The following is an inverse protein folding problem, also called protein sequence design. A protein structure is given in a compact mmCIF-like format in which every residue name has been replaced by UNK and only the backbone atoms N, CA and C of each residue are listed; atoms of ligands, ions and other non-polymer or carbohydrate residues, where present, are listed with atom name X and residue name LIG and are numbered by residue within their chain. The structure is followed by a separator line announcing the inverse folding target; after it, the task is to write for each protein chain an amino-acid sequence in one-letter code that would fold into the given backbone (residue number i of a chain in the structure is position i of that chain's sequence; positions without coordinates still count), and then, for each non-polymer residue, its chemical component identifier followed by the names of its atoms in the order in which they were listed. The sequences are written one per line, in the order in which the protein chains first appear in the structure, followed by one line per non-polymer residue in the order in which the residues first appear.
data_IF_520915054070
#
_entry.id   IF_520915054070
#
_cell.length_a   1.000
_cell.length_b   1.000
_cell.length_c   1.000
_cell.angle_alpha   90.00
_cell.angle_beta   90.00
_cell.angle_gamma   90.00
#
_symmetry.space_group_name_H-M   'P 1'
#
loop_
_entity.id
_entity.type
_entity.pdbx_description
1 polymer ?
#
# COMPACT_ATOMS: atom_id res chain seq x y z
N UNK A 1 20.09 -37.95 -15.88
CA UNK A 1 21.07 -36.85 -16.20
C UNK A 1 20.02 -35.55 -16.33
N UNK A 2 19.24 -35.12 -16.42
CA UNK A 2 18.31 -33.86 -17.04
C UNK A 2 18.13 -32.93 -16.02
N UNK A 3 17.42 -34.06 -14.52
CA UNK A 3 16.59 -33.48 -14.05
C UNK A 3 18.16 -32.87 -12.88
N UNK A 4 18.75 -33.14 -12.55
CA UNK A 4 20.10 -32.80 -11.68
C UNK A 4 21.29 -31.54 -12.24
N UNK A 5 21.06 -31.12 -13.63
CA UNK A 5 21.47 -30.06 -14.43
C UNK A 5 20.23 -29.26 -14.10
N UNK A 6 19.29 -29.38 -14.14
CA UNK A 6 18.28 -28.62 -14.12
C UNK A 6 18.51 -28.05 -12.65
N UNK A 7 18.52 -28.79 -11.61
CA UNK A 7 18.04 -28.58 -9.73
C UNK A 7 19.90 -27.52 -9.94
N UNK A 8 21.04 -27.85 -10.75
CA UNK A 8 21.91 -26.74 -10.87
C UNK A 8 22.02 -25.69 -10.94
N UNK A 9 21.48 -25.95 -12.37
CA UNK A 9 21.59 -24.48 -13.15
C UNK A 9 20.47 -23.47 -12.35
N UNK A 10 19.16 -24.30 -11.78
CA UNK A 10 17.68 -23.78 -10.68
C UNK A 10 18.71 -22.93 -9.67
N UNK A 11 19.90 -23.30 -9.16
CA UNK A 11 20.47 -23.31 -7.92
C UNK A 11 21.62 -21.73 -8.04
N UNK A 12 22.39 -22.40 -9.28
CA UNK A 12 23.45 -21.09 -9.72
C UNK A 12 22.17 -19.72 -10.09
N UNK A 13 21.05 -20.06 -10.36
CA UNK A 13 20.45 -18.73 -10.56
C UNK A 13 19.28 -18.39 -9.40
N UNK A 14 19.16 -18.92 -8.74
CA UNK A 14 18.92 -18.44 -6.90
C UNK A 14 20.12 -17.77 -5.99
N UNK A 15 21.20 -17.92 -6.10
CA UNK A 15 21.75 -17.23 -5.72
C UNK A 15 22.29 -15.81 -6.62
N UNK A 16 22.29 -15.95 -7.89
CA UNK A 16 21.98 -14.13 -8.54
C UNK A 16 20.76 -14.12 -8.34
N UNK A 17 20.21 -14.69 -8.20
CA UNK A 17 18.64 -13.49 -7.56
C UNK A 17 19.05 -13.20 -6.27
N UNK A 18 19.06 -13.57 -5.45
CA UNK A 18 19.41 -13.50 -3.87
C UNK A 18 20.04 -12.11 -4.06
N UNK A 19 21.47 -12.28 -4.40
CA UNK A 19 22.28 -10.88 -4.90
C UNK A 19 21.58 -9.92 -5.00
N UNK A 20 20.91 -10.33 -6.85
CA UNK A 20 20.48 -9.07 -7.02
C UNK A 20 19.32 -8.09 -5.96
N UNK A 21 18.65 -8.84 -5.76
CA UNK A 21 17.62 -8.57 -4.39
C UNK A 21 18.23 -8.11 -3.20
N UNK A 22 19.05 -8.80 -2.47
CA UNK A 22 19.58 -8.05 -1.75
C UNK A 22 20.42 -6.18 -2.03
N UNK A 23 20.99 -6.20 -3.30
CA UNK A 23 21.45 -4.77 -3.66
C UNK A 23 20.51 -3.99 -3.95
N UNK A 24 19.44 -4.44 -4.65
CA UNK A 24 18.26 -3.65 -4.73
C UNK A 24 17.49 -3.22 -3.17
N UNK A 25 17.20 -4.04 -2.61
CA UNK A 25 16.76 -3.50 -1.27
C UNK A 25 17.67 -2.93 -0.40
N UNK A 26 18.71 -3.02 -0.26
CA UNK A 26 20.24 -2.05 0.40
C UNK A 26 20.03 -0.51 -0.61
N UNK A 27 19.99 -0.78 -1.68
CA UNK A 27 19.70 1.10 -2.56
C UNK A 27 18.29 1.65 -2.10
N UNK A 28 17.45 0.59 -1.78
CA UNK A 28 15.67 1.37 -1.82
C UNK A 28 16.22 1.81 -0.01
N UNK A 29 16.90 0.87 0.71
CA UNK A 29 16.60 1.50 2.21
C UNK A 29 17.53 2.79 2.22
N UNK A 30 18.72 2.54 1.71
CA UNK A 30 19.36 4.01 1.63
C UNK A 30 18.90 5.11 1.41
N UNK A 31 18.20 5.08 -0.15
CA UNK A 31 17.22 6.11 -0.58
C UNK A 31 15.89 6.67 0.37
N UNK A 32 15.46 5.80 1.23
CA UNK A 32 14.29 5.80 2.52
C UNK A 32 15.34 6.64 3.99
N UNK A 33 16.44 6.35 3.80
CA UNK A 33 17.11 6.74 5.01
C UNK A 33 17.32 8.11 5.16
N UNK A 34 18.34 8.18 3.51
CA UNK A 34 18.84 9.51 3.21
C UNK A 34 17.41 10.78 2.77
N UNK A 35 15.87 9.96 2.44
CA UNK A 35 14.91 10.70 2.50
C UNK A 35 14.18 11.26 3.77
N UNK A 36 14.28 10.72 5.08
CA UNK A 36 13.94 10.76 5.73
C UNK A 36 14.44 11.59 6.66
N UNK A 37 16.16 11.78 6.51
CA UNK A 37 17.32 12.50 7.34
C UNK A 37 16.91 13.61 6.33
N UNK A 38 16.59 13.82 5.57
CA UNK A 38 16.60 15.36 4.38
C UNK A 38 14.94 16.00 4.94
N UNK A 39 13.85 15.67 5.36
CA UNK A 39 12.22 15.78 5.71
C UNK A 39 12.74 16.29 7.22
N UNK A 40 13.66 15.44 8.09
CA UNK A 40 13.91 15.84 9.53
C UNK A 40 12.92 15.66 10.22
N UNK A 41 11.68 14.71 9.86
CA UNK A 41 10.55 14.65 10.69
C UNK A 41 10.91 13.53 11.79
N UNK A 42 10.79 13.45 13.29
CA UNK A 42 11.06 12.90 14.06
C UNK A 42 10.12 11.20 13.63
N UNK A 43 10.91 10.07 13.73
CA UNK A 43 10.17 8.94 13.30
C UNK A 43 9.15 8.82 14.43
N UNK A 44 8.95 9.29 15.46
CA UNK A 44 7.95 9.14 16.55
C UNK A 44 6.90 9.53 15.97
N UNK A 45 7.09 10.86 15.47
CA UNK A 45 5.48 11.68 15.00
C UNK A 45 5.53 11.14 13.77
N UNK A 46 5.86 10.74 12.88
CA UNK A 46 5.29 9.43 11.57
C UNK A 46 4.65 8.60 12.10
N UNK A 47 5.00 7.57 13.26
CA UNK A 47 4.59 6.34 13.52
C UNK A 47 3.32 6.91 14.25
N UNK A 48 3.00 7.74 14.92
CA UNK A 48 1.36 8.37 15.82
C UNK A 48 0.64 8.92 14.59
N UNK A 49 0.79 9.53 13.09
CA UNK A 49 0.21 9.95 12.26
C UNK A 49 -0.38 9.00 11.37
N UNK A 50 0.62 7.69 10.94
CA UNK A 50 0.46 6.59 10.21
C UNK A 50 -0.32 5.74 10.96
N UNK A 51 -0.36 5.62 12.83
CA UNK A 51 -1.12 4.63 13.39
C UNK A 51 -2.50 5.33 12.96
N UNK A 52 -3.16 6.56 13.41
CA UNK A 52 -4.21 7.61 13.39
C UNK A 52 -4.82 7.08 11.94
N UNK A 53 -3.82 7.52 10.63
CA UNK A 53 -4.70 6.77 9.41
C UNK A 53 -4.55 5.66 9.54
N UNK A 54 -4.16 4.50 9.80
CA UNK A 54 -4.50 3.41 10.18
C UNK A 54 -5.96 2.89 10.95
N UNK A 55 -6.04 3.38 11.99
CA UNK A 55 -7.02 3.65 13.01
C UNK A 55 -8.19 3.68 12.31
N UNK A 56 -8.01 5.08 11.24
CA UNK A 56 -9.08 5.53 10.90
C UNK A 56 -9.86 4.69 9.68
N UNK A 57 -8.68 3.86 8.90
CA UNK A 57 -9.17 3.05 7.76
C UNK A 57 -9.58 1.52 7.89
N UNK A 58 -8.93 1.51 9.30
CA UNK A 58 -8.88 -0.32 9.52
C UNK A 58 -10.14 -0.54 10.49
N UNK A 59 -11.14 0.60 10.58
CA UNK A 59 -12.23 0.59 11.83
C UNK A 59 -13.03 -0.49 11.53
N UNK A 60 -13.05 -1.78 12.63
CA UNK A 60 -13.34 -3.10 12.33
C UNK A 60 -15.22 -2.56 12.30
N UNK A 61 -15.61 -3.64 11.38
CA UNK A 61 -17.02 -3.75 11.46
C UNK A 61 -17.38 -4.61 12.91
N UNK A 62 -17.94 -4.21 13.84
CA UNK A 62 -18.57 -4.64 15.22
C UNK A 62 -18.67 -5.79 15.02
N UNK A 63 -18.54 -6.82 15.41
CA UNK A 63 -18.81 -8.32 15.67
C UNK A 63 -18.35 -9.08 17.17
N UNK A 64 -19.22 -9.48 17.27
CA UNK A 64 -19.45 -10.37 18.92
C UNK A 64 -18.56 -11.31 18.94
N UNK A 65 -18.37 -11.43 20.41
CA UNK A 65 -16.95 -12.89 20.86
C UNK A 65 -17.76 -13.46 22.18
N UNK A 66 -17.49 -14.31 22.22
CA UNK A 66 -18.05 -15.58 23.39
C UNK A 66 -17.66 -15.88 24.56
N UNK A 67 -15.89 -15.05 25.51
CA UNK A 67 -16.03 -14.46 26.60
C UNK A 67 -16.06 -13.69 27.04
N UNK A 68 -16.09 -12.75 25.95
CA UNK A 68 -16.39 -10.89 26.24
C UNK A 68 -17.45 -10.93 27.12
N UNK A 69 -18.96 -12.05 26.94
CA UNK A 69 -19.90 -11.52 27.87
C UNK A 69 -19.64 -12.08 29.12
N UNK A 70 -18.87 -12.92 29.53
CA UNK A 70 -18.95 -13.07 31.37
C UNK A 70 -17.88 -11.89 32.12
N UNK A 71 -16.69 -11.38 31.12
CA UNK A 71 -15.90 -10.54 31.20
C UNK A 71 -16.61 -9.14 31.17
N UNK A 72 -17.28 -8.99 30.18
CA UNK A 72 -17.97 -7.81 30.01
C UNK A 72 -19.27 -7.85 31.14
N UNK A 73 -19.75 -9.34 31.34
CA UNK A 73 -20.93 -9.35 32.44
C UNK A 73 -20.30 -8.42 34.07
N UNK A 74 -19.45 -9.03 34.20
CA UNK A 74 -18.72 -7.98 35.73
C UNK A 74 -18.00 -7.18 35.12
N UNK A 75 -17.65 -6.47 34.23
CA UNK A 75 -16.79 -5.35 33.98
C UNK A 75 -18.30 -4.12 33.83
N UNK A 76 -19.61 -5.13 32.97
CA UNK A 76 -20.79 -4.55 32.72
C UNK A 76 -21.77 -4.15 34.17
N UNK A 77 -21.37 -4.90 35.20
CA UNK A 77 -21.72 -4.68 36.44
C UNK A 77 -21.63 -3.60 36.85
N UNK A 78 -19.70 -3.49 37.13
CA UNK A 78 -19.21 -2.89 37.98
C UNK A 78 -19.41 -1.20 37.33
N UNK A 79 -19.22 -1.54 35.85
CA UNK A 79 -19.60 -0.18 34.66
C UNK A 79 -21.33 -0.04 34.89
N UNK A 80 -22.34 -0.44 34.88
CA UNK A 80 -23.16 -0.51 35.06
C UNK A 80 -23.87 0.27 36.39
N UNK A 81 -22.89 0.14 37.43
CA UNK A 81 -22.87 0.85 38.67
C UNK A 81 -22.16 2.34 38.59
N UNK A 82 -20.91 2.84 37.79
CA UNK A 82 -20.37 3.83 37.51
C UNK A 82 -21.40 4.15 36.48
N UNK A 83 -21.81 3.60 35.32
CA UNK A 83 -22.47 3.71 34.17
C UNK A 83 -24.12 4.42 34.86
N UNK A 84 -24.56 3.80 35.93
CA UNK A 84 -25.79 4.55 36.62
C UNK A 84 -25.07 5.80 37.28
N UNK A 85 -24.34 6.02 37.84
CA UNK A 85 -23.98 7.00 38.65
C UNK A 85 -24.04 7.82 37.16
N UNK A 86 -22.78 7.36 36.28
CA UNK A 86 -23.10 8.82 35.30
C UNK A 86 -23.60 8.67 34.16
N UNK A 87 -24.72 7.91 34.52
CA UNK A 87 -26.01 7.88 33.31
C UNK A 87 -27.04 9.00 33.88
N UNK A 88 -26.92 8.80 35.57
CA UNK A 88 -28.09 9.84 36.11
C UNK A 88 -27.25 11.27 35.85
N UNK A 89 -26.02 11.43 36.24
CA UNK A 89 -25.22 12.61 36.29
C UNK A 89 -25.23 12.87 34.88
N UNK A 90 -24.98 12.32 33.50
CA UNK A 90 -25.30 12.49 32.29
C UNK A 90 -26.41 12.57 32.05
N UNK A 91 -27.64 11.86 32.45
CA UNK A 91 -28.83 12.23 31.97
C UNK A 91 -29.36 13.80 32.74
N UNK A 92 -28.89 13.73 33.80
CA UNK A 92 -28.86 15.52 34.14
C UNK A 92 -28.59 16.39 33.72
N UNK A 93 -26.57 16.83 33.34
CA UNK A 93 -26.30 17.35 31.88
C UNK A 93 -27.08 16.96 30.76
N UNK A 94 -26.73 16.06 30.44
CA UNK A 94 -27.82 16.10 29.12
C UNK A 94 -28.83 16.54 29.34
N UNK A 95 -29.69 16.01 30.39
CA UNK A 95 -31.74 17.23 29.86
C UNK A 95 -31.24 18.88 30.42
N UNK A 96 -30.19 19.47 31.06
CA UNK A 96 -29.54 20.33 30.65
C UNK A 96 -29.10 21.05 29.83
N UNK A 97 -28.27 20.29 29.16
CA UNK A 97 -27.47 20.39 27.85
C UNK A 97 -28.33 20.32 26.77
N UNK A 98 -29.30 18.73 26.70
CA UNK A 98 -30.36 19.05 25.25
C UNK A 98 -31.65 20.45 25.98
N UNK A 99 -31.62 20.26 27.05
CA UNK A 99 -32.31 21.69 27.78
C UNK A 99 -32.03 22.92 27.08
N UNK A 100 -30.76 23.18 27.27
CA UNK A 100 -30.11 24.59 26.86
C UNK A 100 -29.87 24.36 25.38
N UNK A 101 -29.10 23.85 25.14
CA UNK A 101 -29.00 23.24 23.27
C UNK A 101 -30.50 23.39 22.45
N UNK A 102 -31.51 22.88 22.94
CA UNK A 102 -33.36 22.81 22.43
C UNK A 102 -33.18 24.07 22.23
N UNK A 103 -32.94 24.84 23.69
CA UNK A 103 -33.27 26.02 23.45
C UNK A 103 -32.64 27.17 22.34
N UNK A 104 -31.38 26.82 22.44
CA UNK A 104 -30.45 27.78 21.93
C UNK A 104 -30.85 27.23 20.14
N UNK A 105 -31.06 25.87 20.12
CA UNK A 105 -31.07 25.53 19.44
C UNK A 105 -33.01 25.74 18.27
N UNK A 106 -34.02 26.06 19.29
CA UNK A 106 -34.77 26.21 18.74
C UNK A 106 -34.55 27.65 18.37
N UNK A 107 -33.93 29.16 19.17
CA UNK A 107 -33.70 30.18 18.95
C UNK A 107 -32.86 30.20 17.71
N UNK A 108 -32.22 29.32 17.59
CA UNK A 108 -31.14 29.46 15.95
C UNK A 108 -31.92 29.25 15.11
N UNK A 109 -32.97 28.16 14.97
CA UNK A 109 -33.96 27.83 13.94
C UNK A 109 -34.77 28.90 13.74
N UNK A 110 -34.95 29.55 14.73
CA UNK A 110 -35.88 31.16 14.89
C UNK A 110 -35.31 32.03 14.06
N UNK A 111 -33.75 32.28 13.93
CA UNK A 111 -33.27 33.06 13.41
C UNK A 111 -33.04 32.82 11.95
N UNK A 112 -33.41 34.12 11.34
CA UNK A 112 -34.38 34.42 10.26
C UNK A 112 -32.79 34.23 9.41
N UNK A 113 -31.64 34.82 9.58
CA UNK A 113 -30.41 34.51 8.70
C UNK A 113 -30.04 33.43 8.35
N UNK A 114 -29.91 32.65 9.62
CA UNK A 114 -29.71 31.29 9.68
C UNK A 114 -30.21 30.62 8.57
N UNK A 115 -31.69 30.47 8.84
CA UNK A 115 -32.72 29.82 8.23
C UNK A 115 -32.62 30.13 6.47
N UNK A 116 -32.31 30.96 6.33
CA UNK A 116 -32.50 31.72 4.81
C UNK A 116 -30.61 31.25 4.20
N UNK A 117 -29.68 31.30 4.92
CA UNK A 117 -28.73 31.04 5.07
C UNK A 117 -28.44 29.45 4.58
N UNK A 118 -29.07 28.76 5.45
CA UNK A 118 -29.12 27.17 5.20
C UNK A 118 -29.81 26.41 3.95
N UNK A 119 -31.02 27.40 3.87
CA UNK A 119 -32.13 27.19 2.66
C UNK A 119 -31.16 27.73 1.32
N UNK A 120 -30.52 28.33 1.50
CA UNK A 120 -29.97 28.70 0.41
C UNK A 120 -28.49 27.26 0.02
N UNK A 121 -27.94 26.93 1.09
CA UNK A 121 -26.54 26.16 1.21
C UNK A 121 -27.36 24.65 0.27
N UNK A 122 -28.94 24.36 1.07
CA UNK A 122 -29.52 23.18 0.52
C UNK A 122 -30.08 23.44 -0.66
N UNK A 123 -30.30 24.55 -1.51
CA UNK A 123 -30.98 24.54 -2.89
C UNK A 123 -29.25 24.36 -3.50
N UNK A 124 -28.44 25.00 -3.39
CA UNK A 124 -27.20 24.57 -3.98
C UNK A 124 -26.82 23.60 -4.00
N UNK A 125 -26.54 22.81 -3.07
CA UNK A 125 -26.80 21.29 -3.06
C UNK A 125 -27.31 20.57 -4.03
N UNK A 126 -28.81 21.26 -4.07
CA UNK A 126 -29.95 20.31 -4.89
C UNK A 126 -29.22 20.66 -6.01
N UNK A 127 -29.41 22.20 -6.51
CA UNK A 127 -28.75 22.58 -8.01
C UNK A 127 -27.58 21.93 -8.42
N UNK A 128 -26.60 21.33 -7.62
CA UNK A 128 -25.24 20.13 -7.95
C UNK A 128 -25.55 19.07 -7.91
N UNK A 129 -26.71 18.45 -7.79
CA UNK A 129 -26.38 17.04 -7.44
C UNK A 129 -27.39 16.85 -9.00
N UNK A 130 -28.48 17.71 -9.56
CA UNK A 130 -29.34 18.04 -10.63
C UNK A 130 -28.58 17.59 -11.42
N UNK A 131 -27.56 19.01 -11.43
CA UNK A 131 -26.74 19.30 -13.17
C UNK A 131 -25.73 17.99 -13.36
N UNK A 132 -25.78 17.12 -11.88
CA UNK A 132 -24.63 16.08 -11.95
C UNK A 132 -25.54 15.09 -12.60
N UNK A 133 -26.72 14.88 -12.05
CA UNK A 133 -27.75 13.71 -12.77
C UNK A 133 -27.86 13.81 -14.13
N UNK A 134 -28.52 14.91 -14.63
CA UNK A 134 -28.04 15.80 -16.29
C UNK A 134 -27.27 14.97 -16.74
N UNK A 135 -26.04 15.67 -16.60
CA UNK A 135 -24.79 15.58 -16.62
C UNK A 135 -24.62 14.09 -17.51
N UNK A 136 -24.80 12.68 -16.27
CA UNK A 136 -25.08 11.10 -16.37
C UNK A 136 -25.60 10.87 -17.43
N UNK A 137 -27.40 11.53 -17.90
CA UNK A 137 -28.60 11.39 -18.33
C UNK A 137 -27.91 11.41 -19.82
N UNK A 138 -26.96 12.19 -20.05
CA UNK A 138 -26.69 12.95 -21.48
C UNK A 138 -25.43 12.21 -21.92
N UNK A 139 -24.98 11.70 -20.84
CA UNK A 139 -23.72 10.55 -21.63
C UNK A 139 -23.74 9.35 -21.43
N UNK A 140 -25.61 9.13 -20.76
CA UNK A 140 -26.05 7.24 -21.36
C UNK A 140 -26.52 7.82 -22.64
N UNK A 141 -27.09 8.87 -22.92
CA UNK A 141 -27.97 8.92 -24.19
C UNK A 141 -26.39 9.44 -25.15
N UNK A 142 -25.48 9.30 -25.11
CA UNK A 142 -24.11 9.43 -26.18
C UNK A 142 -23.62 8.27 -26.51
N UNK A 143 -23.48 7.12 -25.04
CA UNK A 143 -23.04 6.35 -25.09
C UNK A 143 -24.23 5.27 -26.32
N UNK A 144 -25.46 5.20 -26.12
CA UNK A 144 -26.63 4.55 -26.14
C UNK A 144 -26.56 4.67 -27.92
N UNK A 145 -26.50 5.84 -28.38
CA UNK A 145 -26.17 6.04 -29.80
C UNK A 145 -24.99 5.39 -30.80
N UNK A 146 -23.90 4.65 -30.23
CA UNK A 146 -22.51 4.32 -30.31
C UNK A 146 -23.20 2.56 -30.58
N UNK A 147 -23.93 2.57 -29.62
CA UNK A 147 -24.55 1.04 -29.75
C UNK A 147 -26.27 0.86 -30.18
N UNK A 148 -26.28 0.24 -31.43
CA UNK A 148 -26.93 -0.45 -32.00
C UNK A 148 -28.34 0.56 -32.24
N UNK A 149 -28.93 0.27 -33.56
CA UNK A 149 -29.87 1.00 -34.88
C UNK A 149 -31.56 0.76 -34.00
N UNK A 150 -31.40 -0.01 -32.68
CA UNK A 150 -33.40 0.39 -32.20
C UNK A 150 -33.79 0.38 -31.09
N UNK A 151 -33.10 1.79 -30.62
CA UNK A 151 -33.10 2.15 -29.42
C UNK A 151 -34.02 3.68 -29.48
N UNK A 152 -34.25 4.09 -30.90
CA UNK A 152 -35.15 5.43 -30.92
C UNK A 152 -36.05 5.82 -29.91
N UNK A 153 -37.35 4.74 -29.28
CA UNK A 153 -38.10 4.92 -28.16
C UNK A 153 -37.67 5.55 -26.73
N UNK A 154 -36.73 4.57 -26.66
CA UNK A 154 -36.02 5.00 -25.33
C UNK A 154 -35.16 6.41 -25.16
N UNK A 155 -34.85 6.69 -26.11
CA UNK A 155 -34.13 8.13 -26.73
C UNK A 155 -34.71 8.88 -26.65
N UNK A 156 -36.17 9.19 -27.17
CA UNK A 156 -36.94 10.01 -27.17
C UNK A 156 -37.75 10.07 -25.80
N UNK A 157 -37.45 8.94 -25.03
CA UNK A 157 -38.37 9.18 -23.30
C UNK A 157 -37.18 9.77 -22.47
N UNK A 158 -35.96 9.83 -22.58
CA UNK A 158 -35.00 9.96 -22.16
C UNK A 158 -34.72 11.57 -22.38
N UNK A 159 -34.32 12.09 -23.89
CA UNK A 159 -34.67 13.31 -24.22
C UNK A 159 -35.77 14.26 -24.08
N UNK A 160 -37.08 13.95 -24.28
CA UNK A 160 -37.42 14.29 -23.20
C UNK A 160 -37.93 14.29 -21.60
N UNK A 161 -37.59 13.56 -21.10
CA UNK A 161 -37.32 13.66 -19.52
C UNK A 161 -36.44 14.32 -19.42
N UNK A 162 -35.10 14.71 -20.17
CA UNK A 162 -34.23 15.36 -19.88
C UNK A 162 -34.68 17.25 -19.86
N UNK A 163 -35.94 17.63 -21.18
CA UNK A 163 -36.01 18.51 -21.50
C UNK A 163 -37.17 18.69 -20.67
N UNK A 164 -38.09 18.11 -19.85
CA UNK A 164 -38.86 18.22 -18.80
C UNK A 164 -37.82 18.75 -18.07
N UNK A 165 -37.25 18.58 -17.45
CA UNK A 165 -36.39 18.66 -15.92
C UNK A 165 -35.75 19.91 -16.07
N UNK A 166 -35.05 20.84 -17.09
CA UNK A 166 -34.90 21.91 -17.48
C UNK A 166 -35.31 22.81 -16.37
N UNK A 167 -36.65 23.09 -16.88
CA UNK A 167 -37.37 24.38 -16.10
C UNK A 167 -37.59 24.41 -14.30
N UNK A 168 -37.18 23.12 -14.16
CA UNK A 168 -36.83 22.64 -12.86
C UNK A 168 -35.94 23.58 -11.93
N UNK A 169 -35.02 23.20 -12.64
CA UNK A 169 -33.50 23.32 -12.40
C UNK A 169 -33.44 24.59 -12.72
N UNK A 170 -34.13 25.67 -13.88
CA UNK A 170 -34.08 27.00 -14.05
C UNK A 170 -34.33 27.51 -12.42
N UNK A 171 -35.53 27.06 -12.24
CA UNK A 171 -36.50 27.50 -10.94
C UNK A 171 -35.68 27.16 -9.63
N UNK A 172 -34.83 26.20 -9.63
CA UNK A 172 -33.78 25.89 -8.19
C UNK A 172 -33.28 27.41 -8.42
N UNK A 173 -32.40 27.39 -9.53
CA UNK A 173 -31.58 28.54 -9.68
C UNK A 173 -31.97 29.72 -9.09
N UNK A 174 -33.49 30.29 -10.03
CA UNK A 174 -34.12 31.87 -9.93
C UNK A 174 -34.22 31.31 -7.87
N UNK A 175 -34.81 30.78 -7.59
CA UNK A 175 -35.11 30.66 -5.94
C UNK A 175 -33.77 30.75 -5.07
N UNK A 176 -32.39 30.14 -5.75
CA UNK A 176 -31.39 30.75 -4.55
C UNK A 176 -30.88 31.85 -5.00
N UNK A 177 -31.07 32.47 -5.87
CA UNK A 177 -30.55 34.04 -6.18
C UNK A 177 -31.50 34.34 -5.59
N UNK A 178 -32.53 34.56 -5.03
CA UNK A 178 -33.74 35.08 -4.73
C UNK A 178 -33.15 34.83 -2.96
N UNK A 179 -32.71 34.11 -2.33
CA UNK A 179 -32.10 33.85 -0.87
C UNK A 179 -30.81 34.60 -1.05
N UNK A 180 -30.07 34.51 -2.19
CA UNK A 180 -28.65 35.49 -2.19
C UNK A 180 -28.87 37.15 -1.82
N UNK A 181 -30.48 37.46 -2.48
CA UNK A 181 -30.65 38.61 -2.54
C UNK A 181 -31.23 38.87 -1.19
N UNK A 182 -31.59 38.34 -0.12
CA UNK A 182 -31.98 38.07 0.79
C UNK A 182 -31.15 38.33 1.74
N UNK A 183 -30.22 37.46 1.99
CA UNK A 183 -28.70 37.10 2.62
C UNK A 183 -27.53 38.42 2.45
N UNK A 184 -28.27 39.15 0.89
CA UNK A 184 -27.34 40.60 0.92
C UNK A 184 -27.87 41.69 1.95
N UNK A 185 -29.40 41.79 1.49
CA UNK A 185 -30.08 42.37 2.35
C UNK A 185 -30.15 42.57 3.71
N UNK A 186 -30.12 41.21 4.12
CA UNK A 186 -29.88 41.25 5.74
C UNK A 186 -28.58 41.83 6.76
N UNK A 187 -27.67 41.20 5.31
CA UNK A 187 -25.83 41.89 5.91
C UNK A 187 -25.98 43.35 5.85
N UNK A 188 -26.82 43.92 4.91
CA UNK A 188 -26.53 45.43 4.57
C UNK A 188 -27.98 45.94 5.74
N UNK A 189 -28.31 45.52 6.77
CA UNK A 189 -29.19 45.79 6.93
C UNK A 189 -28.39 45.62 8.70
N UNK A 190 -27.42 44.88 8.54
CA UNK A 190 -26.58 44.32 9.93
C UNK A 190 -27.35 43.51 11.17
N UNK A 191 -28.41 42.50 10.30
CA UNK A 191 -28.79 41.23 10.85
C UNK A 191 -28.21 40.48 10.67
N UNK A 192 -27.39 40.63 10.29
CA UNK A 192 -26.23 38.93 10.34
C UNK A 192 -25.23 39.56 11.11
N UNK A 193 -24.65 37.64 11.37
CA UNK A 193 -23.10 37.56 12.20
C UNK A 193 -21.98 38.76 11.70
N UNK A 194 -21.80 39.50 12.23
CA UNK A 194 -20.15 39.95 12.19
C UNK A 194 -19.42 39.07 11.53
N UNK A 195 -18.55 39.55 10.44
CA UNK A 195 -18.08 39.60 9.22
C UNK A 195 -18.78 38.46 8.23
N UNK A 196 -20.31 38.48 8.24
CA UNK A 196 -21.11 37.32 7.15
C UNK A 196 -20.32 38.31 5.63
N UNK A 197 -20.29 37.02 4.94
CA UNK A 197 -20.26 37.69 3.41
C UNK A 197 -21.37 36.73 2.68
N UNK A 198 -22.02 37.33 1.76
CA UNK A 198 -23.08 37.43 1.43
C UNK A 198 -22.67 35.81 -0.10
N UNK A 199 -23.78 35.34 -0.14
CA UNK A 199 -23.00 34.42 -1.25
C UNK A 199 -23.44 34.88 -2.95
N UNK A 200 -22.88 34.30 -3.51
CA UNK A 200 -22.31 34.46 -5.13
C UNK A 200 -23.73 33.90 -5.59
N UNK A 201 -24.27 34.94 -6.43
CA UNK A 201 -25.09 34.42 -7.62
C UNK A 201 -24.80 33.74 -8.81
N UNK A 202 -25.79 32.46 -8.84
CA UNK A 202 -25.13 31.74 -10.03
C UNK A 202 -26.56 32.00 -11.76
N UNK A 203 -25.47 32.12 -12.73
CA UNK A 203 -26.29 32.52 -13.82
C UNK A 203 -26.93 31.68 -14.16
N UNK A 204 -28.20 32.13 -15.06
CA UNK A 204 -29.05 31.10 -15.34
C UNK A 204 -28.73 30.94 -16.68
N UNK A 205 -28.24 31.83 -17.36
CA UNK A 205 -27.65 31.62 -18.76
C UNK A 205 -26.16 30.80 -19.01
N UNK A 206 -26.19 29.78 -19.64
CA UNK A 206 -24.89 28.55 -19.62
C UNK A 206 -24.72 27.77 -18.36
N UNK A 207 -25.72 27.78 -17.69
CA UNK A 207 -26.04 26.93 -16.71
C UNK A 207 -26.25 25.44 -17.16
N UNK A 208 -25.91 25.03 -18.45
CA UNK A 208 -26.20 23.68 -18.90
C UNK A 208 -24.56 23.50 -19.76
N UNK A 209 -23.86 24.83 -19.34
CA UNK A 209 -22.52 24.65 -19.66
C UNK A 209 -21.14 24.94 -19.63
N UNK A 210 -21.15 24.35 -18.48
CA UNK A 210 -20.30 24.28 -17.16
C UNK A 210 -19.04 23.72 -17.46
N UNK A 211 -17.88 24.96 -16.96
CA UNK A 211 -16.74 24.49 -16.90
C UNK A 211 -16.46 23.92 -15.31
N UNK A 212 -15.03 23.66 -14.94
CA UNK A 212 -14.65 23.39 -13.95
C UNK A 212 -13.95 24.73 -12.86
N UNK A 213 -14.16 25.99 -13.71
CA UNK A 213 -13.63 27.43 -13.14
C UNK A 213 -14.71 27.68 -12.98
N UNK A 214 -16.45 27.29 -12.75
CA UNK A 214 -17.50 28.65 -12.79
C UNK A 214 -17.68 28.60 -11.38
N UNK A 215 -18.39 29.76 -11.33
CA UNK A 215 -18.79 30.64 -9.73
C UNK A 215 -19.74 29.47 -9.38
N UNK A 216 -20.37 28.37 -9.60
CA UNK A 216 -21.10 27.55 -9.64
C UNK A 216 -20.40 27.08 -8.27
N UNK A 217 -18.96 26.38 -8.82
CA UNK A 217 -18.47 25.38 -7.52
C UNK A 217 -18.10 25.89 -6.13
N UNK A 218 -18.14 27.60 -6.15
CA UNK A 218 -17.48 28.32 -4.82
C UNK A 218 -18.49 28.30 -3.82
N UNK A 219 -18.34 27.88 -2.40
CA UNK A 219 -19.20 27.78 -1.29
C UNK A 219 -18.70 29.23 -0.92
N UNK A 220 -18.27 30.41 -1.08
CA UNK A 220 -18.92 31.45 -0.23
C UNK A 220 -19.52 32.04 0.72
N UNK A 221 -19.34 32.11 1.38
CA UNK A 221 -20.72 32.55 2.27
C UNK A 221 -21.45 31.66 2.97
N UNK A 222 -20.88 29.90 2.60
CA UNK A 222 -22.16 29.20 3.18
C UNK A 222 -21.35 28.19 3.76
N UNK A 223 -19.91 27.77 3.81
CA UNK A 223 -19.17 27.14 4.33
C UNK A 223 -19.18 27.43 6.11
N UNK A 224 -19.06 26.27 6.64
CA UNK A 224 -19.24 26.46 7.87
C UNK A 224 -17.19 26.10 8.28
N UNK A 225 -16.72 26.64 8.98
CA UNK A 225 -14.85 26.34 9.42
C UNK A 225 -14.49 24.80 9.22
N UNK A 226 -14.05 24.39 8.36
CA UNK A 226 -14.04 22.73 8.33
C UNK A 226 -12.44 23.12 9.59
N UNK A 227 -13.14 21.82 10.33
CA UNK A 227 -11.71 21.76 11.28
C UNK A 227 -10.08 21.13 10.93
N UNK A 228 -9.00 21.94 10.71
CA UNK A 228 -8.00 21.88 10.16
C UNK A 228 -7.92 20.22 9.61
N UNK A 229 -7.36 19.46 8.40
CA UNK A 229 -7.59 18.60 8.15
C UNK A 229 -6.19 17.42 8.47
N UNK A 230 -6.04 16.54 9.20
CA UNK A 230 -4.97 16.18 9.57
C UNK A 230 -3.54 16.26 9.34
N UNK A 231 -2.47 16.07 9.88
CA UNK A 231 -1.72 16.46 9.15
C UNK A 231 -0.53 15.07 8.38
N UNK A 232 -0.72 13.48 8.33
CA UNK A 232 -1.08 12.88 7.72
C UNK A 232 -2.32 12.94 6.26
N UNK A 233 -3.30 13.77 6.47
CA UNK A 233 -3.86 14.13 4.87
C UNK A 233 -3.53 15.26 3.82
N UNK A 234 -3.37 16.28 5.22
CA UNK A 234 -2.96 17.72 4.47
C UNK A 234 -1.35 17.96 4.19
N UNK A 235 -0.29 17.57 4.92
CA UNK A 235 0.64 18.10 5.09
C UNK A 235 1.57 16.61 4.32
N UNK A 236 2.00 17.55 2.93
CA UNK A 236 2.79 16.95 1.90
C UNK A 236 4.11 16.47 2.86
N UNK A 237 4.88 16.73 3.38
CA UNK A 237 6.08 16.55 4.07
C UNK A 237 5.38 14.91 5.14
N UNK A 238 4.55 15.71 5.84
CA UNK A 238 4.33 14.43 6.61
C UNK A 238 4.11 12.99 6.06
N UNK A 239 3.17 13.15 4.44
CA UNK A 239 3.10 11.97 3.62
C UNK A 239 4.28 11.30 3.10
N UNK A 240 5.03 12.14 2.86
CA UNK A 240 6.00 11.49 2.26
C UNK A 240 6.87 10.79 2.96
N UNK A 241 7.29 11.41 4.27
CA UNK A 241 7.92 10.81 5.08
C UNK A 241 7.44 9.51 5.76
N UNK A 242 5.92 9.80 5.80
CA UNK A 242 5.43 7.75 5.82
C UNK A 242 5.41 6.89 5.05
N UNK A 243 5.46 7.46 3.93
CA UNK A 243 6.07 6.50 2.72
C UNK A 243 7.23 6.09 2.92
N UNK A 244 8.17 7.34 2.93
CA UNK A 244 9.48 6.66 3.19
C UNK A 244 9.87 5.88 4.44
N UNK A 245 9.19 6.05 5.57
CA UNK A 245 9.51 5.39 6.71
C UNK A 245 8.83 3.63 6.41
N UNK A 246 7.72 3.81 5.78
CA UNK A 246 7.18 2.19 5.77
C UNK A 246 7.89 1.64 4.27
N UNK A 247 8.82 2.10 3.64
CA UNK A 247 9.66 1.50 2.45
C UNK A 247 11.18 0.93 3.14
N UNK A 248 11.47 1.99 3.96
CA UNK A 248 12.33 1.70 5.29
C UNK A 248 12.05 0.36 5.79
N UNK A 249 10.84 0.14 6.60
CA UNK A 249 10.22 -0.83 7.02
C UNK A 249 10.33 -1.70 6.63
N UNK A 250 9.89 -2.11 5.35
CA UNK A 250 10.15 -2.92 4.34
C UNK A 250 10.86 -3.56 3.67
N UNK A 251 12.42 -2.17 3.58
CA UNK A 251 13.36 -2.87 3.36
C UNK A 251 13.87 -3.69 4.56
N UNK A 252 13.87 -3.22 5.62
CA UNK A 252 14.51 -4.27 6.82
C UNK A 252 14.03 -5.57 6.99
N UNK A 253 12.44 -5.38 6.72
CA UNK A 253 11.65 -6.92 6.45
C UNK A 253 12.18 -7.78 5.48
N UNK A 254 12.56 -7.51 4.36
CA UNK A 254 12.87 -7.96 3.38
C UNK A 254 14.07 -8.27 3.44
N UNK A 255 15.09 -7.85 4.05
CA UNK A 255 16.89 -7.81 4.77
C UNK A 255 16.56 -9.25 5.37
N UNK A 256 15.44 -9.10 6.58
CA UNK A 256 15.89 -10.64 7.00
C UNK A 256 15.21 -11.47 6.17
N UNK A 257 14.53 -11.65 5.47
CA UNK A 257 13.54 -12.71 4.57
C UNK A 257 14.91 -13.22 3.33
N UNK A 258 15.55 -12.48 3.05
CA UNK A 258 16.87 -12.56 2.33
C UNK A 258 17.90 -13.15 2.83
N UNK A 259 18.38 -12.79 4.17
CA UNK A 259 19.11 -13.22 5.06
C UNK A 259 18.73 -15.15 5.11
N UNK A 260 17.06 -14.91 5.80
CA UNK A 260 16.96 -16.66 6.06
C UNK A 260 17.13 -17.32 4.72
N UNK A 261 16.70 -17.14 3.55
CA UNK A 261 16.89 -17.70 2.26
C UNK A 261 18.35 -17.78 1.96
N UNK A 262 18.98 -17.08 2.09
CA UNK A 262 20.54 -17.19 2.49
C UNK A 262 20.89 -18.53 2.91
N UNK A 263 21.04 -18.34 4.40
CA UNK A 263 21.33 -19.67 5.40
C UNK A 263 20.83 -20.69 5.12
N UNK A 264 18.99 -20.78 4.11
CA UNK A 264 18.94 -22.01 3.61
C UNK A 264 19.43 -22.87 2.37
N UNK A 265 20.01 -21.51 1.74
CA UNK A 265 20.85 -21.96 0.61
C UNK A 265 22.18 -22.54 0.88
N UNK A 266 22.64 -21.82 2.42
CA UNK A 266 23.75 -22.87 2.66
C UNK A 266 23.66 -23.73 3.15
N UNK A 267 22.81 -24.19 4.09
CA UNK A 267 22.31 -24.76 4.97
C UNK A 267 22.57 -26.57 3.83
N UNK A 268 21.27 -26.17 2.69
CA UNK A 268 21.40 -27.29 1.78
C UNK A 268 22.35 -27.40 1.09
N UNK A 269 23.35 -26.57 1.20
CA UNK A 269 24.94 -26.91 0.31
C UNK A 269 25.59 -27.78 1.47
N UNK A 270 25.57 -27.46 2.38
CA UNK A 270 26.63 -28.30 3.24
C UNK A 270 25.79 -29.88 3.26
N UNK A 271 24.65 -29.65 3.75
CA UNK A 271 24.00 -30.84 3.59
C UNK A 271 24.50 -31.93 2.41
N UNK A 272 23.95 -31.33 0.96
CA UNK A 272 24.68 -32.06 0.09
C UNK A 272 25.90 -32.59 -0.60
N UNK A 273 26.62 -31.53 0.27
CA UNK A 273 28.20 -31.51 0.24
C UNK A 273 28.32 -32.87 1.08
N UNK A 274 28.05 -33.06 2.64
CA UNK A 274 28.01 -33.97 3.55
C UNK A 274 27.85 -35.34 3.06
N UNK A 275 26.42 -35.49 2.46
CA UNK A 275 26.10 -36.65 1.93
C UNK A 275 26.59 -37.01 0.85
N UNK A 276 27.44 -36.28 -0.15
CA UNK A 276 28.21 -36.70 -1.40
C UNK A 276 29.31 -37.25 -0.89
N UNK A 277 29.97 -36.41 0.01
CA UNK A 277 31.61 -36.80 0.69
C UNK A 277 31.18 -38.31 1.49
N UNK A 278 30.08 -38.44 1.83
CA UNK A 278 29.71 -40.05 2.94
C UNK A 278 29.70 -41.06 1.69
N UNK A 279 28.89 -40.58 0.92
CA UNK A 279 28.62 -41.91 -0.44
C UNK A 279 30.08 -41.96 -1.42
N UNK A 280 30.87 -41.21 -1.52
CA UNK A 280 32.05 -41.25 -1.80
C UNK A 280 32.96 -42.79 -0.74
N UNK A 281 33.15 -42.08 0.29
CA UNK A 281 33.70 -43.58 1.00
C UNK A 281 33.04 -44.94 0.92
N UNK A 282 31.88 -45.04 0.15
CA UNK A 282 31.13 -46.21 0.68
C UNK A 282 31.08 -47.23 -1.36
N UNK A 283 31.01 -46.18 -2.36
CA UNK A 283 30.99 -46.52 -3.81
C UNK A 283 32.01 -47.01 -4.27
N UNK A 284 31.96 -47.95 -5.17
CA UNK A 284 32.61 -48.51 -6.39
C UNK A 284 33.39 -47.26 -7.49
N UNK A 285 34.35 -47.87 -8.07
CA UNK A 285 34.94 -46.59 -9.13
C UNK A 285 34.25 -45.90 -10.14
N UNK A 286 33.23 -46.79 -10.89
CA UNK A 286 32.43 -45.99 -11.72
C UNK A 286 31.52 -45.08 -10.92
N UNK A 287 31.13 -45.17 -10.10
CA UNK A 287 30.50 -44.53 -9.17
C UNK A 287 30.71 -42.81 -8.71
N UNK A 288 32.00 -43.59 -8.26
CA UNK A 288 33.04 -42.47 -7.37
C UNK A 288 32.92 -41.26 -8.68
N UNK A 289 33.61 -41.69 -9.78
CA UNK A 289 33.78 -40.54 -10.67
C UNK A 289 32.74 -39.83 -11.39
N UNK A 290 31.35 -40.16 -10.99
CA UNK A 290 30.09 -39.51 -10.94
C UNK A 290 29.76 -38.35 -9.59
N UNK A 291 30.26 -38.94 -8.98
CA UNK A 291 30.55 -38.01 -7.36
C UNK A 291 31.37 -36.96 -7.44
N UNK A 292 32.78 -37.57 -7.69
CA UNK A 292 33.47 -36.41 -8.26
C UNK A 292 33.30 -35.41 -8.77
N UNK A 293 33.04 -35.78 -9.82
CA UNK A 293 31.96 -34.71 -11.12
C UNK A 293 30.76 -33.71 -10.91
N UNK A 294 30.48 -34.66 -9.75
CA UNK A 294 29.38 -33.61 -8.44
C UNK A 294 29.75 -32.79 -7.76
N UNK A 295 30.80 -32.51 -6.99
CA UNK A 295 31.90 -32.64 -6.33
C UNK A 295 32.64 -31.04 -6.70
N UNK A 296 32.93 -31.18 -8.09
CA UNK A 296 33.64 -30.29 -8.78
C UNK A 296 32.42 -29.42 -9.19
N UNK A 297 31.15 -29.48 -9.92
CA UNK A 297 30.01 -28.54 -9.85
C UNK A 297 29.24 -28.00 -8.86
N UNK A 298 29.66 -28.36 -7.61
CA UNK A 298 29.10 -27.97 -6.24
C UNK A 298 29.81 -27.06 -5.91
N UNK A 299 31.65 -27.37 -6.17
CA UNK A 299 32.40 -26.02 -5.31
C UNK A 299 32.33 -25.03 -6.57
N UNK A 300 32.03 -25.10 -7.89
CA UNK A 300 32.09 -24.16 -9.12
C UNK A 300 30.92 -23.49 -8.23
N UNK A 301 29.81 -23.85 -8.56
CA UNK A 301 28.86 -22.71 -7.81
C UNK A 301 28.91 -22.25 -6.55
N UNK A 302 29.58 -22.50 -5.38
CA UNK A 302 29.76 -21.92 -4.24
C UNK A 302 30.68 -20.81 -4.96
N UNK A 303 32.23 -20.79 -5.47
CA UNK A 303 32.88 -19.81 -6.09
C UNK A 303 32.21 -18.99 -6.58
N UNK A 304 31.16 -19.17 -7.76
CA UNK A 304 30.74 -18.39 -8.40
C UNK A 304 29.58 -17.62 -7.11
N UNK A 305 29.16 -17.84 -6.26
CA UNK A 305 28.61 -17.12 -5.55
C UNK A 305 29.29 -16.02 -4.46
N UNK A 306 30.49 -16.11 -4.35
CA UNK A 306 31.35 -15.94 -3.42
C UNK A 306 32.20 -14.41 -4.49
N UNK A 307 32.29 -14.82 -5.76
CA UNK A 307 33.02 -14.01 -6.42
C UNK A 307 31.55 -12.75 -6.54
N UNK A 308 30.66 -13.00 -6.27
CA UNK A 308 29.40 -12.45 -6.98
C UNK A 308 29.06 -11.74 -5.70
N UNK A 309 29.07 -11.76 -4.99
CA UNK A 309 29.04 -11.45 -3.36
C UNK A 309 30.27 -10.17 -2.68
N UNK A 310 31.36 -10.35 -3.41
CA UNK A 310 32.42 -9.49 -3.34
C UNK A 310 32.61 -8.48 -5.06
N UNK A 311 31.69 -8.67 -5.53
CA UNK A 311 31.77 -7.42 -6.94
C UNK A 311 31.04 -6.35 -6.50
N UNK A 312 31.60 -5.98 -5.12
CA UNK A 312 30.91 -4.87 -4.03
C UNK A 312 30.93 -3.26 -4.91
N UNK A 313 31.55 -3.55 -5.78
CA UNK A 313 32.40 -1.69 -5.94
C UNK A 313 32.29 -0.87 -7.23
N UNK A 314 31.98 -1.85 -8.69
CA UNK A 314 32.11 -0.83 -9.65
C UNK A 314 30.83 -0.25 -10.56
N UNK A 315 29.35 -1.13 -10.35
CA UNK A 315 29.18 -0.45 -10.98
C UNK A 315 27.79 0.51 -10.40
N UNK A 316 28.28 1.89 -10.41
CA UNK A 316 27.64 2.89 -10.10
C UNK A 316 27.16 3.84 -11.25
N UNK A 317 26.62 3.12 -12.41
CA UNK A 317 25.70 3.61 -13.62
C UNK A 317 24.86 2.63 -14.17
N UNK A 318 23.83 3.02 -14.09
CA UNK A 318 22.39 3.01 -15.09
C UNK A 318 21.94 1.38 -14.65
N UNK A 319 21.17 1.90 -13.48
CA UNK A 319 19.44 1.21 -14.27
C UNK A 319 18.42 2.19 -13.63
N UNK A 320 18.19 3.29 -14.11
CA UNK A 320 16.88 4.14 -14.10
C UNK A 320 15.91 3.58 -14.42
N UNK A 321 14.91 3.13 -13.71
CA UNK A 321 13.33 2.64 -13.87
C UNK A 321 12.73 1.76 -15.37
N UNK A 322 11.97 0.88 -14.48
CA UNK A 322 10.68 -0.16 -15.10
C UNK A 322 10.30 -0.76 -14.18
N UNK A 323 9.40 0.05 -12.99
CA UNK A 323 8.28 -0.63 -12.89
C UNK A 323 7.11 -1.27 -14.03
N UNK A 324 7.45 -2.87 -14.43
CA UNK A 324 6.65 -3.23 -15.07
C UNK A 324 7.07 -4.47 -15.18
N UNK A 325 5.99 -5.49 -15.04
CA UNK A 325 5.92 -7.04 -15.31
C UNK A 325 6.45 -7.73 -14.31
N UNK A 326 6.47 -8.22 -12.83
CA UNK A 326 6.81 -9.07 -12.01
C UNK A 326 5.77 -10.71 -12.57
N UNK A 327 5.83 -10.51 -13.44
CA UNK A 327 5.15 -11.71 -14.36
C UNK A 327 5.41 -12.74 -15.42
N UNK A 328 6.83 -12.16 -15.73
CA UNK A 328 7.44 -12.62 -17.01
C UNK A 328 8.96 -14.04 -16.78
N UNK A 329 8.89 -13.90 -15.78
CA UNK A 329 10.14 -14.72 -15.42
C UNK A 329 10.27 -16.73 -15.19
N UNK A 330 9.04 -16.66 -14.85
CA UNK A 330 8.46 -17.73 -15.54
C UNK A 330 8.21 -18.70 -16.52
N UNK A 331 7.99 -17.40 -17.54
CA UNK A 331 7.70 -18.04 -19.30
C UNK A 331 8.86 -17.41 -19.73
N UNK A 332 9.99 -17.51 -19.44
CA UNK A 332 11.53 -17.69 -19.92
C UNK A 332 11.92 -19.09 -19.69
N UNK A 333 11.97 -19.63 -18.23
CA UNK A 333 11.51 -21.10 -18.16
C UNK A 333 11.23 -21.67 -19.14
N UNK A 334 10.28 -21.89 -19.25
CA UNK A 334 9.53 -22.49 -20.38
C UNK A 334 9.80 -22.37 -21.95
N UNK A 335 10.23 -21.05 -22.31
CA UNK A 335 10.85 -20.88 -23.73
C UNK A 335 12.59 -21.65 -23.92
N UNK A 336 13.28 -21.56 -22.70
CA UNK A 336 14.79 -22.55 -22.93
C UNK A 336 14.89 -23.66 -22.75
N UNK A 337 13.25 -24.24 -22.43
CA UNK A 337 13.13 -25.99 -22.33
C UNK A 337 12.63 -26.29 -23.21
N UNK A 338 11.98 -25.67 -24.46
CA UNK A 338 11.37 -25.74 -25.78
C UNK A 338 12.38 -25.98 -27.13
N UNK A 339 13.50 -25.00 -27.17
CA UNK A 339 14.42 -24.76 -27.75
C UNK A 339 15.51 -26.14 -27.92
N UNK A 340 15.55 -26.96 -27.01
CA UNK A 340 16.99 -28.06 -27.05
C UNK A 340 16.11 -28.96 -27.45
N UNK A 341 15.59 -29.49 -27.85
CA UNK A 341 14.83 -31.01 -28.38
C UNK A 341 14.93 -31.05 -29.93
N UNK A 342 15.93 -30.43 -30.61
CA UNK A 342 16.84 -30.69 -31.96
C UNK A 342 18.45 -30.28 -31.94
N UNK A 343 19.06 -31.12 -31.71
CA UNK A 343 20.18 -31.92 -31.94
C UNK A 343 21.00 -32.65 -31.47
N UNK A 344 20.55 -33.80 -31.77
CA UNK A 344 22.00 -34.99 -30.89
C UNK A 344 21.70 -35.35 -33.23
N UNK A 345 23.32 -35.52 -33.42
CA UNK A 345 24.19 -35.74 -34.62
C UNK A 345 25.15 -35.23 -34.73
N UNK A 346 26.51 -35.29 -34.96
CA UNK A 346 27.23 -36.73 -35.37
C UNK A 346 28.59 -36.57 -34.17
N UNK A 347 29.23 -37.64 -34.20
CA UNK A 347 30.65 -37.70 -33.64
C UNK A 347 31.07 -37.41 -34.51
N UNK A 348 33.01 -36.86 -34.16
CA UNK A 348 34.62 -37.11 -34.17
C UNK A 348 35.13 -36.71 -34.24
N UNK A 349 36.34 -36.86 -33.73
CA UNK A 349 37.92 -36.77 -34.09
C UNK A 349 38.99 -35.89 -32.74
N UNK A 350 40.00 -36.72 -32.32
CA UNK A 350 40.91 -36.46 -32.10
C UNK A 350 40.89 -35.21 -31.13
N UNK A 351 41.96 -34.77 -30.39
CA UNK A 351 42.53 -33.54 -29.74
C UNK A 351 43.72 -33.90 -28.26
N UNK A 352 44.42 -34.21 -28.29
CA UNK A 352 45.41 -34.60 -27.17
C UNK A 352 45.36 -33.72 -26.01
N UNK A 353 45.03 -33.57 -24.67
CA UNK A 353 45.32 -33.06 -24.06
C UNK A 353 45.64 -33.53 -22.52
N UNK A 354 47.08 -32.80 -22.66
CA UNK A 354 48.34 -32.92 -21.48
C UNK A 354 47.59 -32.53 -19.88
N UNK A 355 47.33 -33.09 -18.92
CA UNK A 355 48.31 -32.44 -17.63
C UNK A 355 47.59 -31.22 -17.21
N UNK A 356 46.66 -31.65 -16.24
CA UNK A 356 46.70 -30.01 -15.13
C UNK A 356 46.83 -31.40 -13.11
N UNK A 357 47.95 -30.85 -13.15
CA UNK A 357 48.16 -31.28 -11.89
C UNK A 357 48.24 -30.37 -10.29
N UNK A 358 47.46 -29.30 -10.82
CA UNK A 358 47.19 -28.18 -10.08
C UNK A 358 45.41 -28.10 -9.08
N UNK A 359 45.10 -29.15 -9.30
CA UNK A 359 43.74 -29.40 -8.73
C UNK A 359 43.46 -29.92 -6.86
N UNK A 360 45.21 -30.57 -6.40
CA UNK A 360 45.12 -30.81 -5.40
C UNK A 360 45.25 -30.13 -4.19
N UNK A 361 45.34 -28.75 -4.64
CA UNK A 361 45.31 -27.56 -3.16
C UNK A 361 43.92 -26.86 -3.24
N UNK A 362 42.84 -27.03 -4.04
CA UNK A 362 41.65 -26.86 -3.83
C UNK A 362 40.92 -27.72 -2.60
N UNK A 363 41.27 -29.48 -2.74
CA UNK A 363 40.21 -29.96 -1.39
C UNK A 363 41.15 -29.54 -0.40
N UNK A 364 42.25 -29.22 0.28
CA UNK A 364 42.63 -28.80 1.18
C UNK A 364 42.12 -27.21 2.17
N UNK A 365 41.32 -26.24 1.32
CA UNK A 365 40.43 -25.10 1.37
C UNK A 365 39.47 -25.96 2.13
N UNK A 366 38.72 -26.55 1.72
CA UNK A 366 37.08 -27.10 1.63
C UNK A 366 37.19 -27.94 3.68
N UNK A 367 38.49 -28.00 3.72
CA UNK A 367 39.01 -29.19 4.98
C UNK A 367 39.10 -27.99 6.11
N UNK A 368 39.75 -26.82 6.20
CA UNK A 368 40.49 -26.27 6.74
C UNK A 368 38.98 -25.04 6.93
N UNK A 369 38.14 -24.35 6.18
CA UNK A 369 37.09 -23.28 5.74
C UNK A 369 36.11 -23.88 7.46
N UNK A 370 36.48 -23.56 9.00
CA UNK A 370 36.24 -23.44 9.46
C UNK A 370 34.98 -22.05 9.22
N UNK A 371 34.11 -22.26 8.59
CA UNK A 371 32.75 -21.20 8.01
C UNK A 371 32.19 -20.72 9.73
N UNK A 372 32.87 -19.76 9.81
CA UNK A 372 33.02 -18.57 11.40
C UNK A 372 31.32 -17.83 10.74
N UNK A 373 30.54 -17.66 11.54
CA UNK A 373 29.55 -17.04 11.78
C UNK A 373 29.79 -15.66 11.94
N UNK A 374 30.90 -14.54 11.18
CA UNK A 374 30.96 -13.43 11.79
C UNK A 374 30.93 -12.31 10.71
N UNK A 375 30.34 -11.31 9.82
CA UNK A 375 30.34 -10.11 9.75
C UNK A 375 28.99 -9.59 9.25
N UNK A 376 27.87 -9.70 10.03
CA UNK A 376 26.82 -8.49 9.76
C UNK A 376 25.96 -8.71 11.33
N UNK A 377 26.13 -7.76 12.04
CA UNK A 377 26.12 -7.35 12.95
C UNK A 377 24.79 -7.53 13.73
N UNK A 378 24.42 -8.75 14.89
CA UNK A 378 22.81 -9.22 15.23
C UNK A 378 23.37 -8.92 16.78
N UNK A 379 22.12 -7.70 17.77
CA UNK A 379 22.13 -8.02 18.87
C UNK A 379 21.54 -9.30 19.39
N UNK A 380 22.56 -9.64 20.63
CA UNK A 380 22.43 -11.38 21.13
C UNK A 380 20.82 -11.12 21.97
N UNK A 381 20.17 -11.80 21.14
CA UNK A 381 19.17 -12.52 22.70
C UNK A 381 19.82 -13.45 23.56
N UNK A 382 19.61 -12.59 24.24
CA UNK A 382 20.04 -13.98 25.89
C UNK A 382 18.92 -14.71 25.86
N UNK A 383 19.15 -16.29 26.17
CA UNK A 383 18.82 -16.98 26.23
C UNK A 383 18.31 -17.26 28.03
N UNK A 384 17.32 -16.99 28.34
CA UNK A 384 17.32 -16.96 30.22
C UNK A 384 16.61 -18.23 30.29
N UNK A 385 17.20 -18.99 31.39
CA UNK A 385 16.80 -19.87 32.47
C UNK A 385 16.31 -21.21 32.20
N UNK A 386 16.92 -22.34 32.31
CA UNK A 386 16.20 -23.65 33.11
C UNK A 386 17.05 -23.79 34.09
N UNK A 387 16.16 -23.47 34.86
CA UNK A 387 16.03 -24.17 36.48
C UNK A 387 16.63 -25.20 36.64
N UNK A 388 17.64 -26.03 37.04
CA UNK A 388 17.96 -27.65 37.55
C UNK A 388 17.23 -27.96 38.62
N UNK A 389 15.98 -28.87 38.46
CA UNK A 389 15.30 -29.09 39.57
C UNK A 389 15.60 -30.33 39.78
N UNK A 390 16.40 -31.43 40.74
CA UNK A 390 16.28 -32.22 41.06
C UNK A 390 17.19 -32.51 42.62
N UNK A 391 16.68 -33.23 43.52
CA UNK A 391 16.77 -34.04 44.76
C UNK A 391 16.84 -33.12 46.17
#
# INVERSE_FOLDING_TARGET
MQVRHLDLKSFEASGQWLARKWMLCQKKKQVALKGLTEVGIEEEILREEWAAQVAHQTKPLTHKSKNKAAEAIAGVLMLEKTLESYQTIIHDLERCLINNNRADLQQLKKDAYLQVRMNARALKARLHDRLRQRKFELEKLERSYRNTVNELNLHSHTETSIKWREPTILKIVSTYNTLCDQLYAMIRQCKAPLGAIAPLHISRQGIFQLDVDDEIWQDVGLEDEIADPPPWLADNNVRHSICLLLDHDRCVEEENRLSCEHCVMQEWMITEWTALQSARAVVDDDIAFHLEKRAVQLSLACIEWESRLSEEDDDSASLDAGVGDEVDLMAEVEEVAYVHEYRIVDSDSDGNLEYWDEYANTALCLSEVSFSPLSMGYPSILAGSSSTASM
#
